data_IF_571607252177
#
_entry.id   IF_571607252177
#
_cell.length_a   1.000
_cell.length_b   1.000
_cell.length_c   1.000
_cell.angle_alpha   90.00
_cell.angle_beta   90.00
_cell.angle_gamma   90.00
#
_symmetry.space_group_name_H-M   'P 1'
#
loop_
_entity.id
_entity.type
_entity.pdbx_description
1 polymer ?
#
# COMPACT_ATOMS: atom_id res chain seq x y z
N UNK A 1 4.52 11.69 -7.89
CA UNK A 1 4.39 10.07 -7.86
C UNK A 1 5.03 9.58 -10.00
N UNK A 2 5.67 8.66 -9.93
CA UNK A 2 6.59 8.69 -11.49
C UNK A 2 5.02 8.19 -11.88
N UNK A 3 4.67 8.89 -13.42
CA UNK A 3 3.53 8.92 -14.08
C UNK A 3 2.97 7.02 -14.56
N UNK A 4 4.35 6.51 -14.73
CA UNK A 4 3.49 5.29 -14.91
C UNK A 4 3.23 4.12 -13.96
N UNK A 5 3.13 4.70 -12.36
CA UNK A 5 2.73 4.17 -11.27
C UNK A 5 1.70 4.79 -10.82
N UNK A 6 1.28 6.08 -11.36
CA UNK A 6 0.25 6.69 -11.54
C UNK A 6 -1.49 6.17 -12.15
N UNK A 7 -0.57 5.79 -13.58
CA UNK A 7 -1.41 5.33 -14.62
C UNK A 7 -1.87 3.58 -14.15
N UNK A 8 -0.66 2.78 -14.07
CA UNK A 8 -1.31 1.76 -13.44
C UNK A 8 -2.19 1.44 -12.25
N UNK A 9 -1.73 2.70 -11.39
CA UNK A 9 -2.95 2.60 -10.08
C UNK A 9 -4.35 3.16 -10.22
N UNK A 10 -4.24 4.04 -11.14
CA UNK A 10 -5.70 4.38 -11.56
C UNK A 10 -6.34 3.43 -12.44
N UNK A 11 -5.62 2.21 -13.39
CA UNK A 11 -5.98 1.85 -14.18
C UNK A 11 -6.71 0.47 -13.20
N UNK A 12 -5.88 0.62 -11.71
CA UNK A 12 -6.44 -0.84 -10.61
C UNK A 12 -7.64 -0.21 -10.25
N UNK A 13 -7.89 0.94 -9.73
CA UNK A 13 -8.65 1.87 -9.04
C UNK A 13 -10.46 1.67 -10.22
N UNK A 14 -9.86 1.98 -10.81
CA UNK A 14 -11.06 2.21 -12.38
C UNK A 14 -11.44 0.39 -12.25
N UNK A 15 -10.44 -0.21 -12.69
CA UNK A 15 -11.39 -1.83 -12.22
C UNK A 15 -11.84 -1.96 -11.10
N UNK A 16 -11.77 -1.49 -9.91
CA UNK A 16 -12.20 -1.94 -8.96
C UNK A 16 -13.54 -1.30 -8.90
N UNK A 17 -13.81 0.05 -8.96
CA UNK A 17 -14.98 0.89 -9.37
C UNK A 17 -16.33 0.04 -9.82
N UNK A 18 -15.59 -0.17 -11.15
CA UNK A 18 -16.75 -0.83 -12.17
C UNK A 18 -16.94 -2.33 -11.91
N UNK A 19 -15.96 -3.02 -11.30
CA UNK A 19 -16.34 -4.37 -10.87
C UNK A 19 -17.35 -4.30 -9.40
N UNK A 20 -17.23 -3.44 -8.35
CA UNK A 20 -17.86 -3.27 -7.56
C UNK A 20 -19.34 -2.96 -7.99
N UNK A 21 -19.13 -1.95 -8.71
CA UNK A 21 -20.84 -1.81 -9.28
C UNK A 21 -22.06 -2.23 -10.12
N UNK A 22 -21.16 -2.79 -11.24
CA UNK A 22 -21.31 -3.05 -12.55
C UNK A 22 -21.26 -4.83 -12.82
N UNK A 23 -20.22 -5.14 -11.76
CA UNK A 23 -19.78 -6.30 -12.17
C UNK A 23 -19.14 -6.80 -13.73
N UNK A 24 -18.11 -5.32 -13.76
CA UNK A 24 -17.78 -5.29 -15.01
C UNK A 24 -16.26 -6.18 -15.14
N UNK A 25 -16.38 -6.81 -16.07
CA UNK A 25 -14.22 -7.34 -15.80
C UNK A 25 -13.62 -6.66 -16.13
N UNK A 26 -12.40 -6.18 -14.52
CA UNK A 26 -11.38 -5.70 -14.73
C UNK A 26 -10.57 -5.79 -15.64
N UNK A 27 -10.08 -4.62 -16.38
CA UNK A 27 -8.61 -4.87 -17.00
C UNK A 27 -7.10 -4.89 -16.19
N UNK A 28 -7.14 -4.86 -15.06
CA UNK A 28 -5.99 -4.72 -14.33
C UNK A 28 -5.65 -5.95 -14.04
N UNK A 29 -4.51 -6.54 -14.49
CA UNK A 29 -3.76 -7.54 -13.83
C UNK A 29 -3.86 -8.45 -12.68
N UNK A 30 -3.70 -7.60 -11.75
CA UNK A 30 -3.82 -8.06 -10.38
C UNK A 30 -5.35 -8.68 -10.25
N UNK A 31 -6.98 -8.43 -10.81
CA UNK A 31 -7.77 -8.68 -10.72
C UNK A 31 -8.60 -8.57 -11.85
N UNK A 32 -8.32 -8.78 -12.95
CA UNK A 32 -8.96 -9.37 -14.56
C UNK A 32 -9.32 -11.00 -14.06
N UNK A 33 -9.40 -11.88 -13.65
CA UNK A 33 -9.56 -13.44 -13.30
C UNK A 33 -10.97 -12.94 -12.34
N UNK A 34 -11.06 -12.06 -11.89
CA UNK A 34 -12.29 -12.20 -10.90
C UNK A 34 -13.54 -11.68 -11.92
N UNK A 35 -14.51 -12.12 -11.51
CA UNK A 35 -15.73 -11.70 -12.79
C UNK A 35 -16.82 -10.72 -12.01
N UNK A 36 -16.90 -10.90 -10.78
CA UNK A 36 -18.27 -10.39 -9.84
C UNK A 36 -17.24 -9.86 -8.38
N UNK A 37 -17.81 -9.05 -7.89
CA UNK A 37 -17.16 -8.81 -6.57
C UNK A 37 -17.30 -9.44 -5.55
N UNK A 38 -17.61 -10.48 -5.58
CA UNK A 38 -17.97 -11.30 -4.58
C UNK A 38 -17.07 -12.59 -4.69
N UNK A 39 -16.57 -12.86 -5.88
CA UNK A 39 -15.35 -13.63 -5.99
C UNK A 39 -14.20 -12.92 -5.72
N UNK A 40 -14.01 -11.64 -5.69
CA UNK A 40 -12.56 -11.11 -5.75
C UNK A 40 -13.25 -10.72 -4.05
N UNK A 41 -14.13 -10.62 -3.40
CA UNK A 41 -14.42 -10.66 -1.98
C UNK A 41 -14.26 -12.13 -1.09
N UNK A 42 -14.04 -13.31 -1.89
CA UNK A 42 -14.27 -14.32 -1.34
C UNK A 42 -12.83 -14.78 -1.25
N UNK A 43 -12.07 -14.58 -2.13
CA UNK A 43 -10.39 -14.47 -2.33
C UNK A 43 -9.45 -13.36 -1.32
N UNK A 44 -10.22 -12.37 -1.56
CA UNK A 44 -9.30 -11.05 -0.63
C UNK A 44 -9.98 -10.70 0.26
N UNK A 45 -11.08 -10.86 0.85
CA UNK A 45 -12.05 -10.54 2.40
C UNK A 45 -11.24 -10.42 3.43
N UNK A 46 -10.31 -11.53 3.45
CA UNK A 46 -9.35 -11.43 4.71
C UNK A 46 -7.96 -10.30 4.86
N UNK A 47 -7.89 -9.45 3.80
CA UNK A 47 -7.00 -8.46 3.72
C UNK A 47 -7.50 -7.11 3.95
N UNK A 48 -6.87 -6.53 4.94
CA UNK A 48 -7.41 -5.38 5.31
C UNK A 48 -7.42 -3.92 4.24
N UNK A 49 -6.69 -4.22 3.22
CA UNK A 49 -6.50 -3.58 2.02
C UNK A 49 -7.80 -3.65 0.96
N UNK A 50 -8.05 -4.95 1.23
CA UNK A 50 -9.89 -5.17 0.45
C UNK A 50 -11.04 -4.18 1.61
N UNK A 51 -10.77 -4.36 2.83
CA UNK A 51 -11.70 -3.80 3.66
C UNK A 51 -11.88 -2.60 3.49
N UNK A 52 -10.05 -1.76 3.29
CA UNK A 52 -10.23 -0.19 2.97
C UNK A 52 -10.82 0.01 1.86
N UNK A 53 -10.56 -0.75 1.13
CA UNK A 53 -11.01 -0.56 -0.56
C UNK A 53 -12.69 -0.46 -0.81
N UNK A 54 -13.51 -1.56 0.41
CA UNK A 54 -14.49 -2.07 -0.02
C UNK A 54 -15.51 -0.64 1.02
N UNK A 55 -14.89 -0.14 2.12
CA UNK A 55 -15.48 1.17 2.67
C UNK A 55 -15.71 1.93 2.05
N UNK A 56 -14.84 2.24 1.84
CA UNK A 56 -14.26 3.58 0.74
C UNK A 56 -14.96 3.17 -0.24
N UNK A 57 -15.17 2.08 -1.26
CA UNK A 57 -16.51 2.21 -2.16
C UNK A 57 -17.72 2.41 -2.12
N UNK A 58 -17.79 1.85 -0.56
CA UNK A 58 -19.19 1.86 -0.32
C UNK A 58 -19.39 3.14 0.51
N UNK A 59 -18.81 3.92 0.84
CA UNK A 59 -19.20 5.62 1.31
C UNK A 59 -19.61 6.07 -0.24
N UNK A 60 -19.27 5.82 -1.11
CA UNK A 60 -19.96 6.33 -2.48
C UNK A 60 -18.68 6.84 -3.81
N UNK A 61 -17.33 6.92 -2.77
CA UNK A 61 -16.18 7.19 -3.76
C UNK A 61 -16.20 6.84 -4.96
N UNK A 62 -15.22 7.48 -5.85
CA UNK A 62 -15.13 6.81 -7.84
C UNK A 62 -14.00 7.33 -7.97
N UNK A 63 -13.81 6.44 -9.01
CA UNK A 63 -12.41 6.65 -10.07
C UNK A 63 -12.28 8.19 -9.99
N UNK A 64 -13.09 9.17 -9.92
CA UNK A 64 -12.86 10.77 -9.75
C UNK A 64 -12.58 11.36 -9.02
N UNK A 65 -12.84 10.69 -7.48
CA UNK A 65 -12.40 10.82 -6.03
C UNK A 65 -10.68 10.74 -5.51
N UNK A 66 -11.01 9.51 -6.30
CA UNK A 66 -9.26 9.00 -6.53
C UNK A 66 -8.53 9.80 -7.35
N UNK A 67 -8.91 10.41 -8.65
CA UNK A 67 -7.73 11.19 -9.76
C UNK A 67 -7.92 12.38 -8.90
N UNK A 68 -8.92 13.25 -8.37
CA UNK A 68 -8.97 14.34 -7.80
C UNK A 68 -7.52 14.66 -6.52
N UNK A 69 -8.00 13.76 -5.23
CA UNK A 69 -6.91 13.44 -4.77
C UNK A 69 -5.39 13.47 -4.75
N UNK A 70 -4.97 12.33 -5.79
CA UNK A 70 -3.92 12.41 -6.64
C UNK A 70 -3.47 13.68 -6.74
N UNK A 71 -4.49 14.15 -8.10
CA UNK A 71 -3.96 15.37 -8.49
C UNK A 71 -3.83 16.72 -7.21
N UNK A 72 -4.50 16.54 -6.48
CA UNK A 72 -4.61 17.50 -4.66
C UNK A 72 -3.00 16.95 -4.32
N UNK A 73 -2.77 15.77 -3.91
CA UNK A 73 -1.70 15.48 -3.16
C UNK A 73 -0.39 14.78 -3.48
N UNK A 74 -0.45 14.46 -4.85
CA UNK A 74 1.08 13.92 -5.59
C UNK A 74 1.39 14.91 -6.86
N UNK A 75 0.83 16.02 -7.40
CA UNK A 75 1.44 16.78 -8.52
C UNK A 75 1.71 18.00 -8.04
N UNK A 76 2.58 18.42 -6.46
CA UNK A 76 3.13 19.27 -6.51
C UNK A 76 4.99 18.31 -6.44
N UNK A 77 5.63 19.60 -7.33
CA UNK A 77 7.55 19.18 -7.28
C UNK A 77 7.34 19.69 -5.84
N UNK A 78 7.29 20.79 -5.27
CA UNK A 78 7.53 21.36 -3.87
C UNK A 78 7.24 20.87 -2.92
N UNK A 79 6.17 19.35 -3.06
CA UNK A 79 5.70 18.75 -2.01
C UNK A 79 6.93 18.21 -0.96
N UNK A 80 7.20 18.78 0.31
CA UNK A 80 7.83 18.52 1.45
C UNK A 80 8.24 17.33 1.26
N UNK A 81 7.30 16.53 1.34
CA UNK A 81 6.87 14.85 1.91
C UNK A 81 6.73 14.19 0.40
N UNK A 82 7.89 13.03 0.27
CA UNK A 82 7.67 11.89 -0.66
C UNK A 82 7.36 10.45 -0.10
N UNK A 83 6.28 10.11 -0.80
CA UNK A 83 5.62 8.69 -0.36
C UNK A 83 6.12 7.76 -1.60
N UNK A 84 7.15 6.68 -0.83
CA UNK A 84 8.03 5.90 -1.79
C UNK A 84 7.66 4.41 -0.87
N UNK A 85 8.16 3.23 -1.71
CA UNK A 85 8.21 1.83 -1.57
C UNK A 85 9.57 1.87 -1.30
N UNK A 86 9.94 0.98 -0.30
CA UNK A 86 11.48 0.51 0.11
C UNK A 86 11.81 0.10 -0.98
N UNK A 87 11.50 -0.90 -1.99
CA UNK A 87 12.28 -1.47 -3.27
C UNK A 87 12.56 -0.04 -4.03
N UNK A 88 11.70 0.90 -4.55
CA UNK A 88 11.88 2.31 -4.95
C UNK A 88 12.92 2.84 -4.38
N UNK A 89 13.34 3.09 -3.41
CA UNK A 89 14.29 3.89 -2.89
C UNK A 89 15.91 4.05 -3.23
N UNK A 90 16.24 2.53 -3.59
CA UNK A 90 16.99 1.99 -4.41
C UNK A 90 18.06 2.58 -3.12
N UNK A 91 19.65 3.53 -3.43
CA UNK A 91 20.66 3.91 -2.61
C UNK A 91 20.14 5.17 -2.17
N UNK A 92 18.80 5.95 -2.59
CA UNK A 92 18.70 7.50 -1.90
C UNK A 92 18.69 7.57 -0.65
N UNK A 93 19.29 8.58 0.00
CA UNK A 93 19.29 9.08 1.09
C UNK A 93 18.68 10.46 1.56
N UNK A 94 17.50 10.50 2.42
CA UNK A 94 16.93 11.20 2.88
C UNK A 94 16.81 12.25 4.29
N UNK A 95 16.72 13.40 4.36
CA UNK A 95 16.96 13.97 5.62
C UNK A 95 16.53 13.51 7.15
N UNK A 96 15.11 13.34 6.79
CA UNK A 96 13.75 13.01 7.87
C UNK A 96 13.34 11.85 6.88
N UNK A 97 13.38 10.25 7.48
CA UNK A 97 11.97 9.13 7.01
C UNK A 97 11.37 9.00 8.06
N UNK A 98 9.70 8.91 7.15
CA UNK A 98 8.70 8.20 8.29
C UNK A 98 8.77 7.15 7.92
N UNK A 99 8.78 6.01 9.00
CA UNK A 99 8.07 4.34 8.18
C UNK A 99 6.37 4.69 8.25
N UNK A 100 6.06 3.80 7.36
CA UNK A 100 4.51 3.49 7.69
C UNK A 100 4.27 2.96 8.67
N UNK A 101 3.48 2.59 9.17
CA UNK A 101 3.07 1.80 9.74
C UNK A 101 2.90 0.33 8.93
N UNK A 102 2.20 0.17 7.61
CA UNK A 102 2.55 -0.52 6.52
C UNK A 102 3.04 -1.44 6.54
N UNK A 103 4.58 -1.17 7.21
CA UNK A 103 5.44 -2.10 6.75
C UNK A 103 6.08 -2.79 7.92
N UNK A 104 4.90 -2.52 9.21
CA UNK A 104 4.57 -3.49 10.74
C UNK A 104 3.64 -4.04 10.65
N UNK A 105 3.14 -4.58 8.97
CA UNK A 105 2.73 -5.69 8.85
C UNK A 105 2.62 -7.21 9.28
N UNK A 106 2.37 -7.62 10.12
CA UNK A 106 3.04 -9.40 10.07
C UNK A 106 2.36 -9.85 9.51
N UNK A 107 4.08 -10.87 8.98
CA UNK A 107 3.44 -11.93 7.87
C UNK A 107 2.58 -12.82 7.58
N UNK A 108 2.18 -13.04 6.48
CA UNK A 108 0.85 -13.88 5.99
C UNK A 108 1.43 -15.43 7.20
N UNK A 109 0.59 -16.24 7.69
CA UNK A 109 0.71 -17.41 8.35
C UNK A 109 1.29 -18.11 7.32
N UNK A 110 2.27 -19.13 7.68
CA UNK A 110 2.69 -20.44 6.98
C UNK A 110 4.05 -20.14 6.30
N UNK A 111 4.90 -19.12 6.36
CA UNK A 111 6.10 -18.68 5.71
C UNK A 111 7.03 -18.47 6.75
N UNK A 112 7.81 -19.57 6.87
CA UNK A 112 9.02 -19.51 7.19
C UNK A 112 9.77 -18.35 6.87
N UNK A 113 10.26 -18.10 6.02
CA UNK A 113 10.80 -16.69 5.18
C UNK A 113 10.80 -15.22 5.76
N UNK A 114 9.78 -15.03 6.46
CA UNK A 114 8.85 -13.98 6.57
C UNK A 114 9.46 -13.08 7.17
N UNK A 115 10.27 -13.17 8.49
CA UNK A 115 10.66 -12.65 9.51
C UNK A 115 11.61 -11.85 9.08
N UNK A 116 12.40 -12.50 8.13
CA UNK A 116 13.75 -12.32 7.66
C UNK A 116 13.97 -11.17 6.59
N UNK A 117 12.65 -11.22 5.76
CA UNK A 117 12.03 -10.57 4.66
C UNK A 117 12.05 -9.05 5.26
N UNK A 118 10.63 -8.87 6.48
CA UNK A 118 10.54 -7.95 7.25
C UNK A 118 11.42 -7.19 7.64
N UNK A 119 11.83 -8.04 8.53
CA UNK A 119 13.79 -7.06 8.83
C UNK A 119 14.63 -6.47 7.91
N UNK A 120 14.71 -7.12 6.83
CA UNK A 120 15.28 -6.52 5.49
C UNK A 120 14.69 -5.19 5.18
N UNK A 121 13.74 -5.40 5.12
CA UNK A 121 12.45 -4.23 4.61
C UNK A 121 13.14 -3.00 5.55
N UNK A 122 12.64 -3.28 7.28
CA UNK A 122 12.93 -2.30 8.04
C UNK A 122 14.30 -1.80 8.23
N UNK A 123 15.17 -2.54 7.67
CA UNK A 123 16.93 -2.12 8.34
C UNK A 123 16.97 -0.83 6.56
N UNK A 124 16.44 -1.62 5.73
CA UNK A 124 16.59 -0.70 4.18
C UNK A 124 16.00 0.46 4.20
N UNK A 125 14.95 0.33 4.91
CA UNK A 125 14.55 1.69 5.20
C UNK A 125 14.51 2.43 5.92
N UNK A 126 15.53 2.17 7.33
CA UNK A 126 15.79 2.75 8.20
C UNK A 126 17.13 3.35 7.84
N UNK A 127 17.67 2.98 7.00
CA UNK A 127 18.75 2.78 6.72
C UNK A 127 18.96 4.35 5.21
N UNK A 128 18.06 4.76 5.04
CA UNK A 128 17.77 5.91 3.84
C UNK A 128 17.57 7.26 4.87
N UNK A 129 17.48 7.04 6.46
CA UNK A 129 17.12 8.85 7.05
C UNK A 129 19.04 8.60 7.04
N UNK A 130 18.95 10.08 7.11
CA UNK A 130 20.63 10.81 7.15
C UNK A 130 20.67 11.48 8.16
N UNK A 131 19.47 12.55 9.17
CA UNK A 131 19.54 12.55 10.58
C UNK A 131 18.24 12.70 11.21
N UNK A 132 17.09 12.14 11.03
CA UNK A 132 15.95 11.52 11.51
C UNK A 132 15.06 10.19 10.56
N UNK A 133 14.70 9.56 12.01
CA UNK A 133 13.68 8.41 11.47
C UNK A 133 12.72 8.56 12.42
N UNK A 134 11.49 8.88 11.86
CA UNK A 134 10.14 8.42 12.52
C UNK A 134 9.55 7.43 12.58
N UNK A 135 9.39 6.80 13.61
CA UNK A 135 9.14 5.50 14.02
C UNK A 135 7.26 5.59 13.89
N UNK A 136 6.71 4.58 13.98
CA UNK A 136 5.07 4.42 14.51
C UNK A 136 5.28 4.22 15.97
N UNK A 137 4.55 4.81 16.75
CA UNK A 137 5.27 4.51 18.39
C UNK A 137 4.42 3.17 18.97
N UNK A 138 3.93 2.03 17.94
CA UNK A 138 3.48 1.04 18.12
C UNK A 138 4.94 -0.57 18.03
N UNK A 139 5.96 0.70 17.55
CA UNK A 139 7.45 -0.54 16.62
C UNK A 139 7.68 -1.15 17.84
N UNK A 140 7.70 -1.36 18.96
CA UNK A 140 8.64 -1.88 20.11
C UNK A 140 7.86 -3.00 20.07
N UNK A 141 6.44 -2.68 20.50
CA UNK A 141 5.41 -3.65 21.10
C UNK A 141 5.35 -4.83 19.47
N UNK A 142 5.55 -4.71 18.53
CA UNK A 142 5.35 -5.42 17.40
C UNK A 142 6.67 -6.07 17.01
N UNK A 143 7.65 -5.78 17.63
CA UNK A 143 9.02 -6.12 17.39
C UNK A 143 8.90 -7.47 18.17
N UNK A 144 8.53 -6.98 19.86
CA UNK A 144 8.42 -8.08 20.81
C UNK A 144 7.52 -9.06 20.52
N UNK A 145 6.26 -8.93 19.97
CA UNK A 145 5.53 -10.12 19.73
C UNK A 145 5.78 -10.87 18.09
N UNK A 146 6.92 -10.22 17.50
CA UNK A 146 7.40 -10.89 16.67
C UNK A 146 8.53 -12.32 16.97
N UNK A 147 9.16 -11.83 18.26
CA UNK A 147 10.56 -12.38 18.41
C UNK A 147 9.68 -13.74 19.62
N UNK A 148 8.23 -13.62 19.68
CA UNK A 148 7.77 -14.30 20.90
C UNK A 148 7.09 -16.19 20.01
N UNK A 149 7.36 -15.34 18.60
CA UNK A 149 6.84 -17.15 17.58
C UNK A 149 8.16 -17.96 17.08
#
# INVERSE_FOLDING_TARGET
MPPRTLENLTLFVKGLDLLYREDLRPQHRLIFRFAYWDALASAMGGSHEFKAMHEWLGQGNRLQDFTDTTQRFCNDPAAILKLAKVEDVKNQEFDSVLLSRDLMRPPRAGSTHSLASVCSLLYTASSRARHELLLPGNMNDWLQDLGRK
#
